data_IF_203829323432
#
_entry.id   IF_203829323432
#
_cell.length_a   1.000
_cell.length_b   1.000
_cell.length_c   1.000
_cell.angle_alpha   90.00
_cell.angle_beta   90.00
_cell.angle_gamma   90.00
#
_symmetry.space_group_name_H-M   'P 1'
#
loop_
_entity.id
_entity.type
_entity.pdbx_description
1 polymer ?
#
# COMPACT_ATOMS: atom_id res chain seq x y z
N UNK A 1 41.95 31.15 -55.52
CA UNK A 1 41.93 31.50 -54.14
C UNK A 1 40.30 31.50 -54.31
N UNK A 2 39.68 31.11 -54.23
CA UNK A 2 38.13 31.36 -54.29
C UNK A 2 37.37 29.72 -53.49
N UNK A 3 37.64 28.54 -54.21
CA UNK A 3 36.79 27.82 -53.96
C UNK A 3 37.29 27.06 -52.71
N UNK A 4 38.20 26.93 -52.17
CA UNK A 4 38.06 26.26 -50.70
C UNK A 4 37.67 27.27 -49.60
N UNK A 5 37.33 28.56 -49.61
CA UNK A 5 36.96 29.27 -48.60
C UNK A 5 35.22 28.67 -48.73
N UNK A 6 34.97 29.03 -50.07
CA UNK A 6 33.42 28.68 -50.31
C UNK A 6 33.25 26.64 -49.39
N UNK A 7 33.83 26.00 -49.60
CA UNK A 7 33.15 24.65 -48.96
C UNK A 7 33.42 24.85 -47.47
N UNK A 8 34.09 25.55 -47.04
CA UNK A 8 34.54 25.64 -45.39
C UNK A 8 33.47 26.89 -45.33
N UNK A 9 32.80 27.67 -46.02
CA UNK A 9 31.71 28.52 -45.33
C UNK A 9 29.93 27.52 -45.71
N UNK A 10 29.85 26.53 -46.69
CA UNK A 10 28.85 25.83 -46.94
C UNK A 10 29.09 24.42 -45.74
N UNK A 11 30.09 23.80 -45.23
CA UNK A 11 30.33 23.22 -44.26
C UNK A 11 30.00 23.80 -43.05
N UNK A 12 30.19 24.95 -42.71
CA UNK A 12 29.96 24.99 -41.06
C UNK A 12 28.44 25.78 -41.25
N UNK A 13 27.89 26.07 -42.02
CA UNK A 13 26.32 26.33 -42.51
C UNK A 13 25.58 25.24 -42.07
N UNK A 14 26.30 23.76 -42.65
CA UNK A 14 25.36 22.48 -42.78
C UNK A 14 25.61 21.99 -40.94
N UNK A 15 27.27 22.04 -40.86
CA UNK A 15 27.32 21.45 -39.27
C UNK A 15 26.85 22.21 -37.90
N UNK A 16 27.02 23.95 -38.32
CA UNK A 16 26.03 24.17 -36.71
C UNK A 16 25.10 23.55 -36.69
N UNK A 17 23.77 23.82 -37.16
CA UNK A 17 22.27 23.51 -37.21
C UNK A 17 22.22 22.23 -36.75
N UNK A 18 23.33 21.11 -37.68
CA UNK A 18 23.14 19.73 -37.16
C UNK A 18 23.48 19.93 -35.68
N UNK A 19 25.03 19.94 -35.09
CA UNK A 19 25.38 20.27 -33.76
C UNK A 19 24.22 20.58 -32.65
N UNK A 20 23.32 22.05 -33.16
CA UNK A 20 22.39 22.25 -32.41
C UNK A 20 21.31 21.42 -32.09
N UNK A 21 21.09 20.71 -32.98
CA UNK A 21 19.85 19.83 -33.19
C UNK A 21 20.15 19.03 -32.22
N UNK A 22 21.13 18.44 -32.28
CA UNK A 22 21.23 16.97 -31.46
C UNK A 22 21.79 17.50 -30.31
N UNK A 23 22.08 18.50 -29.27
CA UNK A 23 22.61 19.30 -28.39
C UNK A 23 21.26 19.66 -27.91
N UNK A 24 20.03 20.28 -28.51
CA UNK A 24 18.80 20.18 -28.22
C UNK A 24 18.40 18.90 -27.27
N UNK A 25 18.24 17.69 -28.45
CA UNK A 25 18.31 16.51 -28.30
C UNK A 25 18.39 16.17 -27.29
N UNK A 26 19.92 16.20 -26.85
CA UNK A 26 20.76 15.25 -26.26
C UNK A 26 19.67 16.39 -24.64
N UNK A 27 19.83 17.55 -24.56
CA UNK A 27 19.43 18.79 -23.31
C UNK A 27 17.80 17.94 -23.20
N UNK A 28 16.88 17.38 -24.27
CA UNK A 28 15.49 17.01 -24.34
C UNK A 28 15.46 15.74 -23.84
N UNK A 29 16.07 14.81 -23.93
CA UNK A 29 16.34 13.45 -23.29
C UNK A 29 16.77 13.76 -22.22
N UNK A 30 17.84 14.53 -21.63
CA UNK A 30 17.70 14.54 -20.15
C UNK A 30 17.22 14.86 -19.16
N UNK A 31 16.19 15.42 -20.00
CA UNK A 31 14.37 15.70 -18.75
C UNK A 31 13.60 15.14 -19.04
N UNK A 32 13.59 13.65 -19.44
CA UNK A 32 12.85 12.54 -19.42
C UNK A 32 12.08 12.34 -17.80
N UNK A 33 11.01 13.08 -17.59
CA UNK A 33 10.03 13.27 -16.70
C UNK A 33 10.21 12.33 -15.26
N UNK A 34 10.93 12.27 -14.16
CA UNK A 34 10.95 11.08 -13.35
C UNK A 34 9.51 10.05 -13.64
N UNK A 35 8.40 10.80 -13.85
CA UNK A 35 6.94 10.15 -13.79
C UNK A 35 7.16 9.02 -14.71
N UNK A 36 8.34 8.65 -15.63
CA UNK A 36 8.29 7.75 -17.02
C UNK A 36 9.15 6.41 -16.58
N UNK A 37 9.64 6.26 -15.20
CA UNK A 37 10.40 5.17 -14.56
C UNK A 37 9.13 4.81 -13.61
N UNK A 38 9.11 3.64 -13.89
CA UNK A 38 8.56 2.71 -12.97
C UNK A 38 9.32 2.63 -11.59
N UNK A 39 8.70 2.42 -10.29
CA UNK A 39 9.54 1.79 -9.41
C UNK A 39 10.66 1.34 -9.65
N UNK A 40 11.61 1.67 -9.03
CA UNK A 40 13.03 0.82 -8.81
C UNK A 40 12.86 -0.71 -8.69
N UNK A 41 13.78 -1.52 -9.02
CA UNK A 41 13.30 -2.66 -8.10
C UNK A 41 13.78 -3.01 -6.76
N UNK A 42 12.99 -3.60 -6.18
CA UNK A 42 12.71 -3.45 -4.66
C UNK A 42 12.45 -1.98 -3.69
N UNK A 43 11.63 -1.40 -4.75
CA UNK A 43 10.68 0.11 -4.19
C UNK A 43 9.07 -0.94 -4.05
N UNK A 44 8.87 0.09 -2.96
CA UNK A 44 7.64 -0.13 -2.70
C UNK A 44 6.52 0.42 -3.83
N UNK A 45 5.58 -0.09 -4.22
CA UNK A 45 4.23 0.09 -5.03
C UNK A 45 3.27 1.38 -4.81
N UNK A 46 2.89 1.06 -3.24
CA UNK A 46 1.99 2.13 -2.83
C UNK A 46 3.05 3.28 -2.13
N UNK A 47 2.91 4.29 -1.24
CA UNK A 47 3.02 5.51 -0.90
C UNK A 47 3.85 4.82 0.38
N UNK A 48 5.26 5.49 0.70
CA UNK A 48 6.11 5.50 1.47
C UNK A 48 5.98 6.51 2.03
N UNK A 49 5.47 5.87 3.71
CA UNK A 49 5.50 7.05 5.01
C UNK A 49 6.78 7.73 5.01
N UNK A 50 7.00 8.65 6.19
CA UNK A 50 7.97 9.24 6.70
C UNK A 50 8.71 8.23 7.79
N UNK A 51 10.08 7.91 7.37
CA UNK A 51 10.40 6.47 8.34
C UNK A 51 10.66 6.96 9.80
N UNK A 52 10.12 6.30 10.63
CA UNK A 52 10.55 5.94 12.02
C UNK A 52 8.86 5.75 12.51
N UNK A 53 7.91 5.85 12.09
CA UNK A 53 6.61 5.37 12.17
C UNK A 53 6.39 4.17 12.58
N UNK A 54 6.06 3.55 13.93
CA UNK A 54 5.69 2.19 14.07
C UNK A 54 4.11 1.76 14.69
N UNK A 55 4.26 0.81 14.09
CA UNK A 55 2.56 0.50 14.59
C UNK A 55 1.80 0.84 15.82
N UNK A 56 0.74 1.26 16.25
CA UNK A 56 0.28 1.45 18.00
C UNK A 56 0.48 0.29 18.33
N UNK A 57 0.85 0.04 19.47
CA UNK A 57 -0.13 -1.41 20.45
C UNK A 57 -1.50 -1.35 20.49
N UNK A 58 -1.71 -2.36 20.37
CA UNK A 58 -3.36 -2.52 20.59
C UNK A 58 -3.54 -4.01 21.37
N UNK A 59 -5.10 -4.22 21.69
CA UNK A 59 -5.17 -5.30 22.23
C UNK A 59 -6.48 -5.71 21.58
N UNK A 60 -7.19 -6.64 21.09
CA UNK A 60 -8.11 -6.99 20.82
C UNK A 60 -9.11 -8.51 20.17
N UNK A 61 -10.32 -8.57 19.77
CA UNK A 61 -10.33 -10.06 19.77
C UNK A 61 -10.85 -9.75 18.36
N UNK A 62 -10.82 -10.81 17.74
CA UNK A 62 -10.99 -11.12 16.09
C UNK A 62 -12.66 -11.79 16.45
N UNK A 63 -12.87 -11.82 14.97
CA UNK A 63 -14.82 -12.33 15.15
C UNK A 63 -14.51 -13.50 15.66
N UNK A 64 -13.82 -14.73 15.72
CA UNK A 64 -13.38 -16.12 16.43
C UNK A 64 -13.67 -16.28 17.69
N UNK A 65 -13.47 -14.55 18.57
CA UNK A 65 -12.99 -14.86 19.68
C UNK A 65 -12.04 -14.86 19.93
N UNK A 66 -10.50 -15.30 19.54
CA UNK A 66 -8.99 -15.43 19.58
C UNK A 66 -8.51 -14.06 19.81
N UNK A 67 -7.63 -13.77 20.65
CA UNK A 67 -6.76 -12.71 21.65
C UNK A 67 -5.47 -12.41 20.45
N UNK A 68 -5.81 -10.87 19.69
CA UNK A 68 -4.54 -10.46 18.57
C UNK A 68 -3.97 -9.22 19.50
N UNK A 69 -3.01 -9.38 19.91
CA UNK A 69 -1.80 -7.84 20.37
C UNK A 69 -1.55 -7.68 18.91
N UNK A 70 -0.82 -6.37 18.37
CA UNK A 70 -0.08 -6.04 17.86
C UNK A 70 1.37 -6.31 18.20
N UNK A 71 1.96 -5.82 18.92
CA UNK A 71 3.01 -6.25 19.85
C UNK A 71 3.57 -7.85 19.43
N UNK A 72 2.44 -8.79 19.86
CA UNK A 72 3.36 -9.54 19.26
C UNK A 72 3.28 -10.47 18.21
N UNK A 73 2.91 -9.28 17.07
CA UNK A 73 3.58 -9.77 15.72
C UNK A 73 4.60 -9.12 14.86
N UNK A 74 5.19 -8.96 15.96
CA UNK A 74 6.80 -8.44 15.81
C UNK A 74 7.90 -10.10 15.33
N UNK A 75 8.78 -9.48 14.20
CA UNK A 75 9.08 -10.76 13.43
C UNK A 75 7.93 -11.22 12.65
N UNK A 76 7.02 -10.22 12.26
CA UNK A 76 5.77 -11.11 11.00
C UNK A 76 5.74 -9.97 10.06
N UNK A 77 5.83 -9.44 8.70
CA UNK A 77 4.96 -8.57 8.32
C UNK A 77 3.46 -8.05 8.39
N UNK A 78 3.39 -6.99 8.62
CA UNK A 78 1.32 -7.14 9.21
C UNK A 78 0.67 -5.83 8.15
N UNK A 79 -0.20 -6.43 7.73
CA UNK A 79 -0.90 -5.63 6.67
C UNK A 79 -2.21 -5.32 7.66
N UNK A 80 -2.47 -3.62 7.48
CA UNK A 80 -3.35 -3.49 8.56
C UNK A 80 -4.65 -2.52 7.75
N UNK A 81 -5.90 -3.11 7.85
CA UNK A 81 -6.46 -1.82 6.85
C UNK A 81 -7.82 -1.73 7.80
N UNK A 82 -9.06 -0.82 7.72
CA UNK A 82 -9.99 -0.61 8.00
C UNK A 82 -11.29 -0.71 7.41
N UNK A 83 -12.23 -1.71 8.44
CA UNK A 83 -13.40 -1.85 7.30
C UNK A 83 -14.67 -2.13 8.31
N UNK A 84 -15.93 -1.74 7.67
CA UNK A 84 -17.36 -2.04 7.76
C UNK A 84 -17.97 -3.13 7.08
N UNK A 85 -18.65 -4.03 7.61
CA UNK A 85 -19.01 -5.02 6.85
C UNK A 85 -20.39 -4.64 6.22
N UNK A 86 -20.86 -3.66 6.57
CA UNK A 86 -22.27 -2.84 5.99
C UNK A 86 -22.05 -1.87 4.61
N UNK A 87 -20.73 -1.86 4.77
CA UNK A 87 -19.84 -0.77 3.49
C UNK A 87 -20.16 -1.45 2.17
N UNK A 88 -20.79 -0.60 1.14
CA UNK A 88 -20.84 -1.63 0.05
C UNK A 88 -20.31 -0.90 -1.36
N UNK A 89 -19.23 -0.02 -1.06
CA UNK A 89 -18.21 0.46 -1.90
C UNK A 89 -16.94 0.10 -1.97
N UNK A 90 -16.13 0.25 -0.65
CA UNK A 90 -14.76 0.46 -0.77
C UNK A 90 -14.31 -1.16 -0.22
N UNK A 91 -15.12 -1.39 1.02
CA UNK A 91 -14.46 -2.00 2.17
C UNK A 91 -14.73 -3.89 1.09
N UNK A 92 -15.67 -4.12 0.54
CA UNK A 92 -15.53 -5.63 -0.20
C UNK A 92 -14.37 -5.44 -1.10
N UNK A 93 -13.95 -4.05 -1.96
CA UNK A 93 -12.97 -4.55 -2.76
C UNK A 93 -11.72 -4.85 -1.47
N UNK A 94 -11.46 -3.88 -0.96
CA UNK A 94 -9.92 -4.09 0.30
C UNK A 94 -10.33 -5.52 0.50
N UNK A 95 -11.35 -6.16 1.03
CA UNK A 95 -11.28 -7.54 1.49
C UNK A 95 -11.34 -8.82 0.68
N UNK A 96 -11.87 -8.45 -0.80
CA UNK A 96 -11.46 -9.33 -1.89
C UNK A 96 -9.72 -8.68 -2.25
N UNK A 97 -9.53 -8.09 -2.94
CA UNK A 97 -7.96 -7.95 -2.88
C UNK A 97 -6.64 -8.12 -1.95
N UNK A 98 -7.24 -8.06 -0.48
CA UNK A 98 -6.36 -8.83 0.54
C UNK A 98 -6.27 -10.23 0.21
N UNK A 99 -7.35 -10.77 0.33
CA UNK A 99 -8.19 -12.41 0.17
C UNK A 99 -7.09 -12.86 -1.17
N UNK A 100 -7.29 -12.07 -2.20
CA UNK A 100 -6.37 -12.64 -3.11
C UNK A 100 -4.96 -12.20 -3.13
N UNK A 101 -4.33 -11.25 -2.73
CA UNK A 101 -2.79 -11.03 -2.64
C UNK A 101 -2.03 -11.71 -1.79
N UNK A 102 -2.71 -12.43 -0.57
CA UNK A 102 -2.60 -14.03 -0.25
C UNK A 102 -2.63 -14.81 -0.31
N UNK A 103 -3.33 -15.73 -1.62
CA UNK A 103 -3.04 -16.35 -2.74
C UNK A 103 -2.17 -16.56 -3.30
N UNK A 104 -1.95 -14.98 -3.90
CA UNK A 104 -0.70 -14.61 -4.77
C UNK A 104 1.12 -15.15 -4.11
N UNK A 105 0.72 -14.65 -2.34
CA UNK A 105 2.14 -15.49 -1.84
C UNK A 105 2.59 -17.32 -1.76
N UNK A 106 3.42 -17.54 -1.81
CA UNK A 106 4.50 -18.50 -1.33
C UNK A 106 3.75 -19.24 -0.36
N UNK A 107 3.34 -20.18 0.24
CA UNK A 107 3.06 -20.79 1.53
C UNK A 107 4.36 -20.65 2.83
N UNK A 108 5.39 -20.51 2.44
CA UNK A 108 6.57 -19.64 3.46
C UNK A 108 6.71 -18.33 3.74
N UNK A 109 6.24 -17.63 2.62
CA UNK A 109 5.83 -16.16 2.74
C UNK A 109 4.53 -15.70 3.16
N UNK A 110 3.01 -16.48 3.30
CA UNK A 110 1.79 -16.79 4.28
C UNK A 110 2.28 -16.59 5.38
N UNK A 111 3.12 -17.92 5.33
CA UNK A 111 2.94 -17.88 7.29
C UNK A 111 4.13 -17.11 8.15
N UNK A 112 4.91 -16.03 7.06
CA UNK A 112 5.38 -14.85 7.68
C UNK A 112 4.19 -13.53 7.88
N UNK A 113 3.44 -13.77 7.21
CA UNK A 113 2.46 -12.49 7.01
C UNK A 113 1.03 -12.45 7.96
N UNK A 114 0.60 -11.55 8.49
CA UNK A 114 -0.43 -11.00 9.32
C UNK A 114 -1.72 -10.34 8.48
N UNK A 115 -2.68 -10.69 8.16
CA UNK A 115 -3.23 -9.71 7.62
C UNK A 115 -4.62 -9.27 8.59
N UNK A 116 -5.05 -7.98 9.07
CA UNK A 116 -5.25 -7.15 10.52
C UNK A 116 -6.49 -6.82 9.51
N UNK A 117 -8.00 -6.93 9.82
CA UNK A 117 -9.21 -5.47 9.24
C UNK A 117 -9.63 -5.34 11.01
N UNK A 118 -9.18 -3.44 11.26
CA UNK A 118 -10.11 -2.93 12.39
C UNK A 118 -11.20 -2.74 11.71
N UNK A 119 -12.76 -3.33 12.84
CA UNK A 119 -13.75 -2.17 12.27
C UNK A 119 -14.28 -0.95 12.62
N UNK A 120 -14.30 0.02 11.78
CA UNK A 120 -14.33 1.14 12.13
C UNK A 120 -16.34 1.71 12.45
N UNK A 121 -16.75 0.48 12.04
CA UNK A 121 -18.30 0.17 12.91
C UNK A 121 -18.77 -0.65 13.84
N UNK A 122 -18.02 -0.50 15.12
CA UNK A 122 -18.27 -1.46 16.25
C UNK A 122 -19.85 -1.99 16.66
N UNK A 123 -21.16 -0.87 16.51
CA UNK A 123 -22.57 -1.19 16.50
C UNK A 123 -22.93 -2.62 15.93
N UNK A 124 -22.52 -2.59 14.56
CA UNK A 124 -22.64 -3.21 13.65
C UNK A 124 -21.83 -4.88 13.08
N UNK A 125 -20.82 -4.25 13.12
CA UNK A 125 -19.78 -5.33 13.19
C UNK A 125 -19.87 -6.48 14.24
N UNK A 126 -20.90 -7.51 14.16
CA UNK A 126 -20.60 -8.88 14.82
C UNK A 126 -20.18 -10.00 14.26
N UNK A 127 -19.81 -10.85 14.83
CA UNK A 127 -18.99 -12.04 14.54
C UNK A 127 -19.67 -12.49 13.12
N UNK A 128 -20.95 -12.70 13.35
CA UNK A 128 -21.72 -13.26 11.83
C UNK A 128 -21.21 -12.47 10.92
N UNK A 129 -22.09 -11.21 11.02
CA UNK A 129 -21.63 -10.51 9.78
C UNK A 129 -20.42 -10.07 8.93
N UNK A 130 -19.36 -10.07 10.42
CA UNK A 130 -17.79 -10.37 9.68
C UNK A 130 -17.58 -11.83 8.52
N UNK A 131 -18.38 -12.30 9.35
CA UNK A 131 -17.87 -14.00 9.09
C UNK A 131 -18.29 -14.03 7.22
N UNK A 132 -19.92 -13.41 7.33
CA UNK A 132 -20.63 -13.59 6.24
C UNK A 132 -20.20 -12.81 5.09
N UNK A 133 -19.41 -11.30 5.61
CA UNK A 133 -18.82 -10.32 4.68
C UNK A 133 -17.49 -10.78 4.17
N UNK A 134 -16.49 -11.92 4.89
CA UNK A 134 -15.39 -12.03 4.61
C UNK A 134 -15.58 -13.62 3.65
N UNK A 135 -16.51 -14.28 4.20
CA UNK A 135 -16.74 -15.39 3.31
C UNK A 135 -17.45 -15.22 1.53
N UNK A 136 -18.22 -14.26 1.65
CA UNK A 136 -18.24 -13.72 0.08
C UNK A 136 -16.96 -13.09 -0.65
N UNK A 137 -16.16 -12.83 -0.15
CA UNK A 137 -14.80 -12.19 -0.87
C UNK A 137 -13.77 -13.26 -0.49
N UNK A 138 -14.02 -14.35 -0.15
CA UNK A 138 -12.65 -14.90 -0.58
C UNK A 138 -11.59 -14.31 0.72
N UNK A 139 -12.08 -13.83 1.49
CA UNK A 139 -11.21 -13.18 2.12
C UNK A 139 -11.25 -14.14 4.04
N UNK A 140 -11.25 -14.87 4.25
CA UNK A 140 -11.13 -15.86 5.55
C UNK A 140 -9.84 -15.92 5.82
N UNK A 141 -8.78 -15.52 5.50
CA UNK A 141 -7.28 -15.47 5.60
C UNK A 141 -7.17 -14.01 6.32
N UNK A 142 -7.79 -13.02 6.61
CA UNK A 142 -8.19 -11.76 6.93
C UNK A 142 -8.65 -11.61 8.42
N UNK A 143 -7.49 -11.82 9.20
CA UNK A 143 -8.06 -11.45 10.79
C UNK A 143 -9.05 -9.92 10.76
N UNK A 144 -10.37 -10.01 11.30
CA UNK A 144 -11.30 -8.94 11.46
C UNK A 144 -11.40 -8.80 12.82
N UNK A 145 -10.29 -7.99 13.47
CA UNK A 145 -11.04 -7.69 14.92
C UNK A 145 -11.58 -6.51 14.89
N UNK A 146 -12.61 -7.21 16.13
CA UNK A 146 -13.68 -6.66 16.70
C UNK A 146 -13.84 -5.95 18.32
N UNK A 147 -14.33 -4.80 18.17
CA UNK A 147 -14.30 -4.03 19.56
C UNK A 147 -15.53 -3.08 19.99
N UNK A 148 -15.44 -3.06 21.33
CA UNK A 148 -16.68 -1.96 21.27
C UNK A 148 -15.90 -0.44 21.20
N UNK A 149 -17.06 0.74 21.07
CA UNK A 149 -16.49 2.15 20.40
C UNK A 149 -15.43 2.96 21.59
N UNK A 150 -15.65 2.17 22.77
CA UNK A 150 -14.79 2.80 23.77
C UNK A 150 -13.17 2.11 23.52
N UNK A 151 -13.38 0.63 23.03
CA UNK A 151 -11.98 0.14 23.14
C UNK A 151 -11.09 0.63 21.59
N UNK A 152 -12.08 1.17 20.62
CA UNK A 152 -11.30 1.26 19.04
C UNK A 152 -11.09 2.57 18.67
N UNK A 153 -11.69 3.64 19.54
CA UNK A 153 -11.79 5.09 19.57
C UNK A 153 -10.08 5.17 19.49
N UNK A 154 -9.35 5.09 20.94
CA UNK A 154 -8.06 5.27 21.05
C UNK A 154 -6.85 4.49 19.59
N UNK A 155 -7.11 3.42 19.30
CA UNK A 155 -6.86 2.68 18.21
C UNK A 155 -7.14 3.87 16.60
N UNK A 156 -8.26 4.21 16.68
CA UNK A 156 -8.36 4.87 15.58
C UNK A 156 -7.66 6.54 15.50
N UNK A 157 -7.73 6.97 16.92
CA UNK A 157 -6.99 7.71 16.99
C UNK A 157 -5.42 7.80 16.46
N UNK A 158 -4.96 6.83 17.00
CA UNK A 158 -3.11 6.82 17.20
C UNK A 158 -2.70 6.03 15.60
N UNK A 159 -3.96 5.55 15.04
CA UNK A 159 -3.68 5.39 13.39
C UNK A 159 -4.19 6.44 12.67
N UNK A 160 -4.41 7.68 13.20
CA UNK A 160 -5.56 8.85 12.25
C UNK A 160 -6.66 8.54 11.23
N UNK A 161 -6.80 7.55 11.59
CA UNK A 161 -8.66 6.77 10.85
C UNK A 161 -9.58 8.04 11.69
N UNK A 162 -10.13 8.72 10.40
CA UNK A 162 -11.82 8.92 10.40
C UNK A 162 -12.84 7.72 10.30
N UNK A 163 -13.86 7.31 11.55
CA UNK A 163 -14.63 5.85 11.62
C UNK A 163 -15.68 5.99 11.09
N UNK A 164 -16.09 4.88 10.69
CA UNK A 164 -17.95 5.24 10.52
C UNK A 164 -18.60 5.54 11.62
N UNK A 165 -18.08 5.06 12.53
CA UNK A 165 -19.11 5.18 14.16
C UNK A 165 -19.00 6.86 14.45
N UNK A 166 -18.24 7.81 13.93
CA UNK A 166 -17.92 8.96 14.47
C UNK A 166 -18.59 9.94 13.44
N UNK A 167 -18.22 9.49 11.81
CA UNK A 167 -19.33 9.96 10.91
C UNK A 167 -20.90 10.10 10.35
N UNK A 168 -20.79 8.69 11.10
CA UNK A 168 -23.01 8.20 11.08
C UNK A 168 -22.96 7.58 9.66
N UNK A 169 -21.77 7.38 8.43
CA UNK A 169 -21.98 6.80 7.31
C UNK A 169 -20.79 6.17 6.93
N UNK A 170 -21.52 4.32 6.76
CA UNK A 170 -20.98 3.68 6.34
C UNK A 170 -20.08 3.74 5.47
N UNK A 171 -20.08 4.34 4.21
CA UNK A 171 -19.19 4.80 3.31
C UNK A 171 -17.90 6.17 3.51
N UNK A 172 -18.21 6.63 4.61
CA UNK A 172 -17.62 8.04 4.74
C UNK A 172 -16.49 7.27 5.71
N UNK A 173 -15.39 6.87 5.75
CA UNK A 173 -14.43 6.51 6.72
C UNK A 173 -12.82 6.00 5.87
N UNK A 174 -11.66 6.13 6.57
CA UNK A 174 -10.33 6.46 5.97
C UNK A 174 -10.30 4.99 5.49
N UNK A 175 -9.84 5.05 4.41
CA UNK A 175 -9.71 3.41 3.84
C UNK A 175 -8.24 3.07 3.40
N UNK A 176 -7.53 2.64 3.68
CA UNK A 176 -5.96 2.37 3.17
C UNK A 176 -5.34 0.49 3.46
N UNK A 177 -4.64 0.19 3.01
CA UNK A 177 -4.08 -1.18 3.53
C UNK A 177 -2.51 -0.66 3.32
N UNK A 178 -2.27 -0.45 5.10
CA UNK A 178 -0.56 0.01 5.26
C UNK A 178 0.02 -1.46 5.86
N UNK A 179 1.04 -1.63 5.04
CA UNK A 179 1.93 -2.50 5.66
C UNK A 179 3.07 -2.16 6.63
N UNK A 180 3.21 -2.60 7.61
CA UNK A 180 4.43 -2.78 8.73
C UNK A 180 5.51 -4.13 8.55
N UNK A 181 6.74 -3.51 8.25
CA UNK A 181 7.91 -4.48 8.15
C UNK A 181 7.63 -5.76 9.50
N UNK A 182 8.76 -6.14 9.79
CA UNK A 182 9.34 -7.27 10.75
C UNK A 182 9.49 -6.28 11.99
N UNK A 183 10.06 -5.50 11.70
CA UNK A 183 10.44 -4.20 13.45
C UNK A 183 8.95 -4.39 13.37
N UNK A 184 7.66 -3.79 12.74
CA UNK A 184 7.10 -2.98 12.94
C UNK A 184 6.47 -1.85 12.53
N UNK A 185 7.75 -1.20 11.86
CA UNK A 185 7.84 0.12 11.01
C UNK A 185 7.19 0.15 9.99
N UNK A 186 6.18 1.13 9.68
CA UNK A 186 5.04 1.41 8.50
C UNK A 186 6.03 1.46 7.43
N UNK A 187 5.88 0.69 6.00
CA UNK A 187 6.60 1.00 5.02
C UNK A 187 5.82 1.19 3.68
N UNK A 188 4.76 0.91 3.63
CA UNK A 188 3.81 1.07 2.56
C UNK A 188 2.49 1.51 2.69
N UNK A 189 1.71 2.17 1.83
CA UNK A 189 0.25 2.40 2.26
C UNK A 189 -0.25 2.49 0.55
N UNK A 190 -0.95 1.48 0.34
CA UNK A 190 -2.06 1.42 -0.95
C UNK A 190 -3.66 1.47 -0.65
N UNK A 191 -4.12 2.32 -1.40
CA UNK A 191 -4.92 2.70 -1.44
C UNK A 191 -6.84 2.52 -2.80
N UNK A 192 -7.62 2.02 -2.37
CA UNK A 192 -8.45 2.22 -3.31
C UNK A 192 -9.16 3.39 -4.14
N UNK A 193 -9.23 3.34 -5.25
CA UNK A 193 -8.94 2.90 -6.09
C UNK A 193 -7.90 2.84 -7.10
N UNK A 194 -6.53 3.58 -6.00
CA UNK A 194 -5.97 4.58 -6.90
C UNK A 194 -4.61 3.03 -7.09
N UNK A 195 -4.09 2.47 -5.90
CA UNK A 195 -2.45 1.51 -6.24
C UNK A 195 -2.92 -0.21 -5.50
N UNK A 196 -4.01 -0.06 -4.80
CA UNK A 196 -4.09 -1.08 -4.19
C UNK A 196 -4.53 -2.31 -5.25
N UNK A 197 -4.02 -3.50 -5.60
CA UNK A 197 -4.17 -4.41 -6.53
C UNK A 197 -4.00 -5.81 -5.95
N UNK A 198 -4.09 -6.75 -6.03
CA UNK A 198 -3.37 -8.17 -5.10
C UNK A 198 -2.36 -7.97 -5.41
N UNK A 199 -1.60 -7.78 -7.04
CA UNK A 199 -0.37 -7.61 -7.47
C UNK A 199 0.22 -6.72 -6.98
N UNK A 200 0.48 -5.90 -6.76
CA UNK A 200 1.11 -4.67 -5.86
C UNK A 200 0.70 -4.78 -4.31
N UNK A 201 -0.29 -5.34 -3.58
CA UNK A 201 -0.42 -5.45 -2.36
C UNK A 201 1.14 -6.65 -2.25
N UNK A 202 1.08 -7.97 -2.30
CA UNK A 202 1.78 -9.31 -2.42
C UNK A 202 3.29 -8.61 -3.15
N UNK A 203 3.50 -7.49 -3.95
CA UNK A 203 4.85 -7.35 -4.57
C UNK A 203 5.19 -6.54 -3.00
N UNK A 204 4.55 -5.56 -2.36
CA UNK A 204 4.93 -5.11 -1.23
C UNK A 204 5.54 -5.53 -0.01
N UNK A 205 4.28 -6.66 0.53
CA UNK A 205 4.53 -7.37 1.19
C UNK A 205 5.85 -8.35 1.18
N UNK A 206 6.12 -8.47 -0.53
CA UNK A 206 7.78 -9.50 -0.29
C UNK A 206 8.91 -8.45 -0.55
N UNK A 207 8.83 -7.36 -0.69
CA UNK A 207 9.58 -6.19 -0.43
C UNK A 207 9.99 -6.16 0.91
N UNK A 208 8.95 -5.72 2.11
CA UNK A 208 8.89 -5.74 3.59
C UNK A 208 9.55 -7.15 3.94
N UNK A 209 9.11 -8.25 3.30
CA UNK A 209 9.50 -9.60 3.99
C UNK A 209 11.65 -9.37 3.81
N UNK A 210 11.69 -9.18 2.78
CA UNK A 210 13.38 -9.11 2.22
C UNK A 210 14.16 -8.31 3.28
N UNK A 211 13.28 -6.57 3.37
CA UNK A 211 14.05 -5.46 3.77
C UNK A 211 14.27 -5.95 5.15
N UNK A 212 13.29 -6.83 6.24
CA UNK A 212 13.41 -7.23 7.36
C UNK A 212 14.63 -8.01 7.45
N UNK A 213 15.15 -8.76 6.45
CA UNK A 213 16.14 -10.00 6.83
C UNK A 213 17.59 -9.28 7.17
N UNK A 214 17.87 -7.96 6.99
CA UNK A 214 19.60 -7.66 6.72
C UNK A 214 19.64 -6.10 7.38
N UNK A 215 18.69 -6.20 8.75
CA UNK A 215 19.20 -5.17 9.60
C UNK A 215 19.46 -5.91 11.32
#
# INVERSE_FOLDING_TARGET
MRRPVLIALVATAVLLPILAVLLVHSLMSSNASPLARGPAPGAYRGSEPPRGIFAPDFTLRDYRGQVMRMRSQRGRVVVVTFLDTHCKTKCPVFASDIGAASRLLSAPERSQVVALALTVEPSRDTPRSVRQFLGRRHALSLDFLIGTTRQMRPIWRAFHIVAAAETGNADVHSSDARIFDRNGMWVSTLHVPVDLTPANLAHDIRVALRKGDGS
#
